data_IF_383671096032
#
_entry.id   IF_383671096032
#
_cell.length_a   1.000
_cell.length_b   1.000
_cell.length_c   1.000
_cell.angle_alpha   90.00
_cell.angle_beta   90.00
_cell.angle_gamma   90.00
#
_symmetry.space_group_name_H-M   'P 1'
#
loop_
_entity.id
_entity.type
_entity.pdbx_description
1 polymer ?
#
# COMPACT_ATOMS: atom_id res chain seq x y z
N UNK A 1 13.61 -13.62 13.28
CA UNK A 1 12.87 -13.16 11.61
C UNK A 1 11.65 -13.41 12.21
N UNK A 2 10.43 -12.41 12.19
CA UNK A 2 9.28 -12.24 12.97
C UNK A 2 8.02 -12.59 11.88
N UNK A 3 7.68 -13.97 12.08
CA UNK A 3 7.07 -14.68 11.40
C UNK A 3 5.64 -14.41 11.59
N UNK A 4 5.21 -12.97 10.79
CA UNK A 4 3.98 -12.42 10.93
C UNK A 4 2.86 -13.42 10.66
N UNK A 5 3.17 -14.40 9.73
CA UNK A 5 2.08 -15.31 9.06
C UNK A 5 2.38 -16.56 9.44
N UNK A 6 2.67 -17.49 10.02
CA UNK A 6 2.66 -18.78 10.14
C UNK A 6 2.28 -19.43 8.83
N UNK A 7 3.41 -20.24 7.82
CA UNK A 7 3.34 -20.58 6.86
C UNK A 7 3.59 -19.99 5.36
N UNK A 8 3.69 -18.64 5.86
CA UNK A 8 3.64 -17.44 4.47
C UNK A 8 5.24 -17.40 4.45
N UNK A 9 6.00 -17.50 3.06
CA UNK A 9 7.50 -17.68 2.72
C UNK A 9 8.07 -16.29 2.16
N UNK A 10 6.74 -15.90 1.50
CA UNK A 10 7.22 -14.47 0.87
C UNK A 10 5.96 -13.69 0.96
N UNK A 11 5.97 -12.43 0.82
CA UNK A 11 4.84 -11.81 0.63
C UNK A 11 5.16 -10.43 -0.74
N UNK A 12 5.21 -10.79 -2.05
CA UNK A 12 4.78 -9.82 -2.63
C UNK A 12 4.22 -8.80 -3.26
N UNK A 13 4.42 -7.61 -3.59
CA UNK A 13 3.61 -6.76 -3.88
C UNK A 13 4.16 -6.03 -4.98
N UNK A 14 3.36 -6.23 -6.34
CA UNK A 14 3.81 -5.37 -7.33
C UNK A 14 3.03 -3.72 -7.46
N UNK A 15 3.64 -2.95 -7.85
CA UNK A 15 2.94 -1.67 -7.98
C UNK A 15 2.46 -1.14 -9.03
N UNK A 16 1.77 -0.39 -9.65
CA UNK A 16 1.58 0.55 -10.55
C UNK A 16 0.92 2.01 -10.26
N UNK A 17 1.89 2.77 -10.04
CA UNK A 17 1.20 4.11 -9.38
C UNK A 17 1.03 4.76 -11.29
N UNK A 18 -0.51 5.34 -11.17
CA UNK A 18 -1.10 6.60 -12.23
C UNK A 18 -1.37 7.56 -11.58
N UNK A 19 -1.51 8.73 -12.46
CA UNK A 19 -1.98 9.74 -11.97
C UNK A 19 -0.90 11.10 -11.87
N UNK A 20 -1.09 12.37 -11.67
CA UNK A 20 -0.94 13.66 -11.64
C UNK A 20 1.08 13.55 -11.36
N UNK A 21 1.93 14.09 -12.15
CA UNK A 21 3.47 13.59 -12.38
C UNK A 21 4.08 12.51 -12.20
N UNK A 22 3.57 11.49 -12.23
CA UNK A 22 3.70 10.33 -12.82
C UNK A 22 3.69 10.13 -14.24
N UNK A 23 4.73 9.13 -15.08
CA UNK A 23 4.52 9.36 -16.52
C UNK A 23 3.02 7.86 -17.17
N UNK A 24 3.14 8.48 -17.97
CA UNK A 24 1.76 7.89 -18.61
C UNK A 24 2.32 6.42 -18.54
N UNK A 25 3.35 5.53 -18.55
CA UNK A 25 3.46 3.95 -18.54
C UNK A 25 3.77 3.88 -16.51
N UNK A 26 3.41 4.37 -16.19
CA UNK A 26 3.11 4.70 -14.48
C UNK A 26 4.37 4.48 -13.84
N UNK A 27 4.62 4.28 -12.38
CA UNK A 27 5.91 3.98 -12.01
C UNK A 27 5.51 2.49 -11.23
N UNK A 28 6.33 1.55 -12.12
CA UNK A 28 6.17 0.27 -11.22
C UNK A 28 7.17 0.39 -10.21
N UNK A 29 6.92 -0.35 -8.92
CA UNK A 29 7.21 -0.74 -7.96
C UNK A 29 7.50 -2.22 -7.72
N UNK A 30 8.03 -3.03 -7.06
CA UNK A 30 8.14 -4.52 -7.06
C UNK A 30 8.57 -4.37 -5.13
N UNK A 31 8.29 -5.04 -4.01
CA UNK A 31 8.53 -5.30 -3.04
C UNK A 31 7.98 -6.47 -2.61
N UNK A 32 8.95 -6.87 -1.19
CA UNK A 32 8.72 -8.49 -0.81
C UNK A 32 9.37 -8.16 0.58
N UNK A 33 8.44 -8.56 1.90
CA UNK A 33 9.15 -8.90 2.77
C UNK A 33 10.09 -9.17 2.73
N UNK A 34 10.58 -10.64 1.87
CA UNK A 34 11.54 -11.84 1.97
C UNK A 34 13.19 -10.77 1.69
N UNK A 35 13.14 -9.86 0.98
CA UNK A 35 14.39 -9.07 0.39
C UNK A 35 14.51 -7.69 1.12
N UNK A 36 13.67 -7.45 2.17
CA UNK A 36 12.87 -6.33 3.07
C UNK A 36 12.95 -4.72 2.05
N UNK A 37 12.19 -5.24 0.97
CA UNK A 37 12.26 -3.72 0.26
C UNK A 37 10.67 -3.35 0.68
N UNK A 38 9.90 -4.22 0.88
CA UNK A 38 8.27 -4.14 1.49
C UNK A 38 9.26 -3.77 3.27
N UNK A 39 8.11 -2.58 3.53
CA UNK A 39 8.21 -2.50 4.71
C UNK A 39 7.69 -3.25 5.66
N UNK A 40 7.81 -3.82 6.69
CA UNK A 40 7.40 -4.98 7.80
C UNK A 40 6.05 -4.45 8.27
N UNK A 41 5.65 -3.08 8.10
CA UNK A 41 4.09 -2.85 8.30
C UNK A 41 3.04 -2.39 7.33
N UNK A 42 4.07 -3.12 6.65
CA UNK A 42 3.62 -3.26 4.90
C UNK A 42 2.41 -1.86 4.37
N UNK A 43 3.45 -0.93 4.66
CA UNK A 43 2.97 0.76 4.07
C UNK A 43 3.59 0.78 2.53
N UNK A 44 3.05 0.67 1.80
CA UNK A 44 2.88 1.16 0.02
C UNK A 44 3.48 2.67 -0.01
N UNK A 45 4.79 2.98 -0.77
CA UNK A 45 4.51 4.22 -0.93
C UNK A 45 3.93 4.74 -1.91
N UNK A 46 3.53 5.99 -2.01
CA UNK A 46 2.77 6.44 -3.19
C UNK A 46 2.85 8.33 -3.10
N UNK A 47 3.30 8.48 -4.39
CA UNK A 47 3.76 10.04 -4.78
C UNK A 47 2.34 10.58 -4.80
N UNK A 48 1.69 11.64 -4.48
CA UNK A 48 0.80 12.63 -4.83
C UNK A 48 1.27 14.39 -4.58
N UNK A 49 1.31 14.44 -5.61
CA UNK A 49 1.87 16.31 -5.72
C UNK A 49 0.84 17.10 -5.24
N UNK A 50 -0.31 16.83 -5.63
CA UNK A 50 -1.31 17.50 -4.75
C UNK A 50 -1.92 16.89 -3.31
N UNK A 51 -1.05 15.76 -2.84
CA UNK A 51 -1.07 15.08 -1.22
C UNK A 51 0.08 15.00 -0.58
N UNK A 52 0.35 15.90 0.12
CA UNK A 52 1.92 15.40 0.63
C UNK A 52 2.17 14.56 1.39
N UNK A 53 3.15 13.79 0.57
CA UNK A 53 3.29 12.12 0.77
C UNK A 53 1.91 11.50 1.30
N UNK A 54 1.86 10.68 0.34
CA UNK A 54 0.77 9.36 0.44
C UNK A 54 1.46 8.40 1.12
N UNK A 55 0.70 7.45 1.87
CA UNK A 55 1.41 6.17 1.58
C UNK A 55 0.08 5.14 1.99
N UNK A 56 0.01 3.95 1.04
CA UNK A 56 -1.20 3.20 1.68
C UNK A 56 -0.82 1.73 2.54
N UNK A 57 -1.54 1.71 3.96
CA UNK A 57 -1.59 0.81 4.66
C UNK A 57 -2.04 -0.11 4.36
N UNK A 58 -1.31 -1.63 3.79
CA UNK A 58 -1.79 -2.93 2.56
C UNK A 58 -2.16 -3.51 3.92
N UNK A 59 -1.98 -3.43 5.22
CA UNK A 59 -1.21 -4.93 5.82
C UNK A 59 -2.98 -5.22 6.60
N UNK A 60 -3.86 -4.64 6.78
CA UNK A 60 -5.26 -5.16 7.04
C UNK A 60 -5.73 -5.93 5.82
N UNK A 61 -5.58 -5.76 4.32
CA UNK A 61 -5.91 -6.73 3.36
C UNK A 61 -5.20 -7.76 2.96
N UNK A 62 -4.16 -7.65 3.52
CA UNK A 62 -3.05 -9.22 4.06
C UNK A 62 -3.66 -9.93 4.79
N UNK A 63 -3.80 -9.51 5.76
CA UNK A 63 -4.10 -10.09 6.58
C UNK A 63 -5.82 -10.62 7.07
N UNK A 64 -6.37 -9.96 6.03
CA UNK A 64 -7.63 -10.85 5.39
C UNK A 64 -7.70 -11.45 4.74
N UNK A 65 -6.50 -11.68 3.61
CA UNK A 65 -6.53 -12.78 2.22
C UNK A 65 -5.55 -14.10 3.04
N UNK A 66 -5.03 -13.72 4.02
CA UNK A 66 -4.33 -14.40 4.83
C UNK A 66 -5.15 -15.64 5.60
N UNK A 67 -5.73 -14.69 6.11
CA UNK A 67 -6.82 -15.64 7.06
C UNK A 67 -7.85 -16.94 6.00
N UNK A 68 -8.39 -15.59 4.82
CA UNK A 68 -9.35 -16.46 3.68
C UNK A 68 -8.57 -17.52 2.89
N UNK A 69 -7.65 -17.79 3.41
CA UNK A 69 -6.67 -18.38 2.72
C UNK A 69 -6.02 -18.32 0.79
N UNK A 70 -6.34 -16.89 0.55
CA UNK A 70 -6.62 -16.52 -0.63
C UNK A 70 -4.66 -15.67 -0.75
N UNK A 71 -4.10 -16.51 -2.36
CA UNK A 71 -2.78 -16.49 -2.66
C UNK A 71 -2.36 -15.22 -3.30
N UNK A 72 -3.62 -14.06 -3.27
CA UNK A 72 -3.46 -13.20 -4.56
C UNK A 72 -4.56 -12.74 -4.28
N UNK A 73 -4.26 -11.32 -4.43
CA UNK A 73 -5.02 -10.33 -4.16
C UNK A 73 -4.91 -9.28 -5.33
N UNK A 74 -6.01 -8.51 -6.09
CA UNK A 74 -5.88 -7.12 -7.06
C UNK A 74 -6.56 -6.17 -6.57
N UNK A 75 -5.97 -5.21 -6.40
CA UNK A 75 -6.95 -4.06 -6.20
C UNK A 75 -6.02 -2.67 -6.43
N UNK A 76 -6.92 -1.78 -7.15
CA UNK A 76 -6.85 -0.42 -7.00
C UNK A 76 -7.29 0.29 -6.02
N UNK A 77 -6.23 1.51 -5.60
CA UNK A 77 -5.88 2.04 -4.48
C UNK A 77 -6.16 3.68 -4.70
N UNK A 78 -6.58 4.34 -4.02
CA UNK A 78 -6.51 5.68 -4.00
C UNK A 78 -4.95 6.12 -3.36
N UNK A 79 -4.20 6.53 -3.66
CA UNK A 79 -3.06 7.60 -2.93
C UNK A 79 -3.91 8.71 -1.81
N UNK A 80 -4.75 8.23 -1.03
CA UNK A 80 -5.15 9.27 -0.27
C UNK A 80 -4.87 9.24 1.31
N UNK A 81 -3.70 9.16 1.17
CA UNK A 81 -2.70 8.37 2.39
C UNK A 81 -3.06 8.53 3.92
N UNK A 82 -2.92 7.66 4.77
CA UNK A 82 -3.15 7.79 5.97
C UNK A 82 -2.08 8.75 6.93
N UNK A 83 -2.89 10.03 7.28
CA UNK A 83 -1.60 10.52 8.20
C UNK A 83 -1.44 9.93 9.56
N UNK A 84 -0.24 9.35 9.54
CA UNK A 84 0.45 9.18 10.52
C UNK A 84 -0.09 8.04 11.38
N UNK A 85 0.48 7.43 12.44
CA UNK A 85 -0.30 7.14 14.05
C UNK A 85 -1.68 7.64 14.38
N UNK A 86 -2.53 7.27 14.17
CA UNK A 86 -3.72 7.44 14.70
C UNK A 86 -3.70 7.56 16.86
N UNK A 87 -2.61 8.59 17.03
CA UNK A 87 -3.00 9.58 18.16
C UNK A 87 -2.89 10.85 17.97
N UNK A 88 -3.79 11.64 18.10
CA UNK A 88 -3.52 13.13 18.35
C UNK A 88 -4.14 13.92 17.46
N UNK A 89 -5.33 13.72 17.47
CA UNK A 89 -5.98 15.44 17.18
C UNK A 89 -5.73 16.42 16.32
N UNK A 90 -6.43 16.34 14.95
CA UNK A 90 -7.34 17.26 14.75
C UNK A 90 -9.44 16.58 13.98
N UNK A 91 -10.06 17.13 13.96
CA UNK A 91 -11.10 17.33 13.54
C UNK A 91 -11.61 18.28 12.33
N UNK A 92 -10.20 18.41 11.66
CA UNK A 92 -11.21 19.64 9.96
C UNK A 92 -11.45 18.55 9.08
N UNK A 93 -12.36 18.37 9.37
CA UNK A 93 -13.60 17.90 8.56
C UNK A 93 -13.39 18.76 6.99
N UNK A 94 -12.52 18.93 6.44
CA UNK A 94 -12.16 19.14 4.89
C UNK A 94 -12.13 17.77 4.24
N UNK A 95 -12.94 17.72 3.36
CA UNK A 95 -12.74 16.47 2.15
C UNK A 95 -11.45 16.24 1.69
N UNK A 96 -10.86 15.51 2.00
CA UNK A 96 -9.06 14.91 1.78
C UNK A 96 -9.26 15.62 0.45
N UNK A 97 -8.09 16.83 -0.13
CA UNK A 97 -7.94 16.99 -1.34
C UNK A 97 -8.18 15.63 -2.70
N UNK A 98 -9.27 15.68 -3.66
CA UNK A 98 -9.58 14.48 -3.94
C UNK A 98 -8.24 14.25 -5.08
N UNK A 99 -7.55 13.17 -4.63
CA UNK A 99 -6.18 12.89 -4.50
C UNK A 99 -6.50 12.01 -5.84
N UNK A 100 -5.73 12.63 -6.78
CA UNK A 100 -5.98 11.84 -8.24
C UNK A 100 -5.25 10.44 -8.57
N UNK A 101 -3.99 10.61 -7.83
CA UNK A 101 -3.35 9.32 -8.02
C UNK A 101 -3.58 7.97 -7.05
N UNK A 102 -3.41 7.11 -8.48
CA UNK A 102 -3.81 5.90 -7.92
C UNK A 102 -2.57 4.86 -7.84
N UNK A 103 -2.65 3.51 -7.01
CA UNK A 103 -2.26 2.48 -7.14
C UNK A 103 -2.62 1.07 -7.50
N UNK A 104 -2.83 0.83 -8.48
CA UNK A 104 -2.28 -0.97 -8.90
C UNK A 104 -1.96 -1.60 -8.14
N UNK A 105 -2.26 -2.51 -7.31
CA UNK A 105 -1.60 -3.26 -6.72
C UNK A 105 -1.91 -4.92 -6.68
N UNK A 106 -0.88 -5.70 -7.47
CA UNK A 106 -1.08 -7.11 -7.00
C UNK A 106 0.06 -7.62 -6.22
N UNK A 107 -0.65 -8.26 -5.35
CA UNK A 107 -0.13 -9.37 -4.04
C UNK A 107 -0.06 -10.30 -4.30
N UNK A 108 0.89 -11.06 -4.03
CA UNK A 108 1.52 -12.52 -3.79
C UNK A 108 1.17 -13.11 -2.70
N UNK A 109 1.06 -13.98 -2.17
CA UNK A 109 1.47 -14.99 -1.13
C UNK A 109 1.91 -15.94 -0.95
N UNK A 110 3.27 -16.41 -0.98
CA UNK A 110 3.68 -17.26 -0.97
C UNK A 110 3.96 -18.10 0.20
#
# INVERSE_FOLDING_TARGET
>A
MSVLYPGVRDIIVETLQRGEGVPEDGKPLRLSLRDRSLDPRMLLPCANPACRKGGFWLRPRVDAAVRAGERRLDETLRCAGHLGPVRSGNPERSEPPRCPNTLEVHLEIV
#
